data_IF_001995221842
#
_entry.id   IF_001995221842
#
_cell.length_a   1.000
_cell.length_b   1.000
_cell.length_c   1.000
_cell.angle_alpha   90.00
_cell.angle_beta   90.00
_cell.angle_gamma   90.00
#
_symmetry.space_group_name_H-M   'P 1'
#
loop_
_entity.id
_entity.type
_entity.pdbx_description
1 polymer ?
#
# COMPACT_ATOMS: atom_id res chain seq x y z
N UNK A 1 36.50 25.20 -24.44
CA UNK A 1 35.54 23.84 -24.35
C UNK A 1 35.20 23.68 -23.40
N UNK A 2 33.76 23.21 -22.92
CA UNK A 2 33.70 22.80 -21.40
C UNK A 2 34.49 21.82 -20.91
N UNK A 3 34.65 21.17 -19.77
CA UNK A 3 35.50 20.49 -19.08
C UNK A 3 34.74 19.03 -19.80
N UNK A 4 35.39 18.20 -20.53
CA UNK A 4 35.02 17.15 -20.15
C UNK A 4 33.86 17.13 -19.27
N UNK A 5 32.45 16.34 -19.31
CA UNK A 5 31.46 15.84 -18.38
C UNK A 5 32.05 14.88 -17.67
N UNK A 6 32.14 15.05 -16.42
CA UNK A 6 32.73 13.82 -15.46
C UNK A 6 31.83 12.91 -15.40
N UNK A 7 31.83 11.84 -16.50
CA UNK A 7 30.72 10.97 -16.16
C UNK A 7 31.01 9.86 -15.43
N UNK A 8 30.57 9.62 -13.97
CA UNK A 8 30.96 8.51 -13.00
C UNK A 8 30.85 7.26 -13.97
N UNK A 9 29.75 6.54 -14.63
CA UNK A 9 29.65 5.09 -15.29
C UNK A 9 30.88 5.29 -16.32
N UNK A 10 31.38 5.90 -16.69
CA UNK A 10 32.41 6.12 -18.03
C UNK A 10 34.17 5.58 -16.72
N UNK A 11 34.10 7.03 -15.90
CA UNK A 11 34.47 6.18 -14.70
C UNK A 11 34.66 5.10 -14.24
N UNK A 12 34.11 4.02 -13.47
CA UNK A 12 33.71 3.01 -13.47
C UNK A 12 34.30 2.14 -14.97
N UNK A 13 34.25 2.33 -15.92
CA UNK A 13 34.25 1.46 -16.75
C UNK A 13 32.56 0.81 -17.61
N UNK A 14 32.04 1.40 -17.12
CA UNK A 14 30.65 1.56 -17.63
C UNK A 14 30.32 1.96 -18.96
N UNK A 15 30.61 1.37 -20.15
CA UNK A 15 30.65 1.80 -21.16
C UNK A 15 28.53 1.80 -21.80
N UNK A 16 28.16 0.75 -21.60
CA UNK A 16 26.65 0.76 -21.95
C UNK A 16 25.57 0.61 -20.63
N UNK A 17 25.38 2.10 -20.65
CA UNK A 17 24.26 1.97 -19.33
C UNK A 17 23.03 1.51 -19.84
N UNK A 18 22.90 1.20 -21.32
CA UNK A 18 21.49 0.47 -21.85
C UNK A 18 21.47 -0.69 -21.27
N UNK A 19 22.57 -1.71 -21.48
CA UNK A 19 22.90 -2.27 -21.30
C UNK A 19 23.12 -3.40 -19.39
N UNK A 20 23.58 -1.99 -18.82
CA UNK A 20 23.96 -2.15 -17.12
C UNK A 20 22.56 -2.36 -16.60
N UNK A 21 21.47 -1.20 -17.03
CA UNK A 21 19.94 -1.04 -16.82
C UNK A 21 19.24 -2.59 -16.94
N UNK A 22 19.26 -3.03 -18.28
CA UNK A 22 18.69 -4.18 -18.73
C UNK A 22 18.69 -5.03 -18.47
N UNK A 23 20.20 -5.73 -18.02
CA UNK A 23 20.71 -7.00 -17.09
C UNK A 23 20.26 -6.82 -15.52
N UNK A 24 20.08 -5.66 -14.78
CA UNK A 24 19.22 -4.91 -13.61
C UNK A 24 18.52 -5.41 -12.72
N UNK A 25 17.69 -4.58 -14.21
CA UNK A 25 16.08 -4.01 -13.63
C UNK A 25 15.03 -4.88 -15.03
N UNK A 26 15.47 -5.58 -15.62
CA UNK A 26 14.25 -6.21 -16.42
C UNK A 26 14.36 -7.04 -15.80
N UNK A 27 12.71 -7.76 -15.61
CA UNK A 27 11.87 -8.76 -15.15
C UNK A 27 10.85 -9.00 -15.76
N UNK A 28 11.06 -10.79 -16.56
CA UNK A 28 9.84 -11.10 -16.89
C UNK A 28 8.62 -11.50 -16.69
N UNK A 29 8.84 -11.23 -14.85
CA UNK A 29 7.73 -10.82 -14.14
C UNK A 29 6.75 -10.11 -14.67
N UNK A 30 5.54 -10.81 -14.80
CA UNK A 30 4.14 -9.54 -15.37
C UNK A 30 3.39 -9.39 -13.67
N UNK A 31 4.29 -7.90 -13.86
CA UNK A 31 2.94 -7.04 -12.31
C UNK A 31 1.32 -7.29 -12.69
N UNK A 32 0.84 -8.34 -13.01
CA UNK A 32 -0.82 -7.84 -13.28
C UNK A 32 -1.35 -7.50 -12.37
N UNK A 33 -2.04 -6.25 -12.61
CA UNK A 33 -3.26 -5.44 -11.67
C UNK A 33 -4.08 -6.15 -10.83
N UNK A 34 -4.47 -7.73 -11.09
CA UNK A 34 -5.28 -8.62 -10.77
C UNK A 34 -4.36 -9.67 -9.55
N UNK A 35 -2.86 -9.53 -9.82
CA UNK A 35 -1.75 -10.18 -8.67
C UNK A 35 -1.25 -9.96 -7.55
N UNK A 36 -2.34 -8.36 -7.08
CA UNK A 36 -1.90 -8.07 -5.81
C UNK A 36 -2.39 -9.49 -4.77
N UNK A 37 -1.79 -9.92 -4.07
CA UNK A 37 -2.41 -10.70 -3.28
C UNK A 37 -2.60 -9.55 -1.93
N UNK A 38 -3.79 -9.79 -0.89
CA UNK A 38 -3.86 -8.83 0.04
C UNK A 38 -2.69 -8.85 1.24
N UNK A 39 -1.84 -9.85 1.46
CA UNK A 39 -0.32 -9.83 2.26
C UNK A 39 0.83 -8.51 1.35
N UNK A 40 0.60 -8.42 0.42
CA UNK A 40 1.83 -7.93 -0.17
C UNK A 40 1.15 -6.59 -0.43
N UNK A 41 0.58 -6.27 0.56
CA UNK A 41 0.33 -4.68 0.83
C UNK A 41 0.78 -4.01 1.96
N UNK A 42 1.41 -5.59 2.97
CA UNK A 42 2.17 -5.37 4.06
C UNK A 42 3.40 -5.92 3.55
N UNK A 43 4.15 -5.97 2.14
CA UNK A 43 5.50 -5.84 2.09
C UNK A 43 6.18 -4.72 1.54
N UNK A 44 7.26 -4.38 2.48
CA UNK A 44 7.93 -3.16 2.44
C UNK A 44 8.18 -2.44 0.99
N UNK A 45 8.36 -3.37 0.23
CA UNK A 45 8.20 -2.74 -1.34
C UNK A 45 7.04 -2.37 -1.98
N UNK A 46 5.77 -2.77 -1.72
CA UNK A 46 5.01 -2.47 -2.16
C UNK A 46 3.87 -1.09 -1.56
N UNK A 47 4.62 -0.96 0.03
CA UNK A 47 4.26 0.35 0.72
C UNK A 47 4.66 1.79 0.11
N UNK A 48 5.64 1.56 -0.66
CA UNK A 48 6.33 2.87 -1.72
C UNK A 48 4.98 3.23 -2.50
N UNK A 49 4.48 2.09 -3.16
CA UNK A 49 3.89 2.47 -4.41
C UNK A 49 2.40 3.14 -3.65
N UNK A 50 2.06 2.13 -2.44
CA UNK A 50 1.04 2.47 -1.97
C UNK A 50 0.85 4.18 -1.79
N UNK A 51 1.62 4.56 -1.19
CA UNK A 51 2.08 5.77 -0.66
C UNK A 51 1.78 6.37 -1.87
N UNK A 52 2.17 6.16 -3.49
CA UNK A 52 1.95 6.97 -4.55
C UNK A 52 0.43 6.74 -4.76
N UNK A 53 -0.54 5.33 -4.70
CA UNK A 53 -1.67 5.01 -4.93
C UNK A 53 -2.58 6.15 -3.92
N UNK A 54 -2.30 6.08 -3.08
CA UNK A 54 -3.11 7.02 -1.83
C UNK A 54 -3.16 8.67 -1.86
N UNK A 55 -2.32 9.00 -2.77
CA UNK A 55 -1.90 10.28 -3.10
C UNK A 55 -2.34 11.04 -4.55
N UNK A 56 -2.05 9.77 -5.43
CA UNK A 56 -2.96 9.97 -6.64
C UNK A 56 -4.27 10.30 -7.11
N UNK A 57 -4.85 11.10 -8.01
CA UNK A 57 -6.38 11.39 -7.84
C UNK A 57 -7.18 10.41 -8.85
N UNK A 58 -7.73 10.02 -8.59
CA UNK A 58 -8.56 8.90 -9.59
C UNK A 58 -8.78 9.71 -11.31
N UNK A 59 -8.93 9.13 -12.23
CA UNK A 59 -8.79 9.59 -13.90
C UNK A 59 -7.88 10.30 -14.16
N UNK A 60 -6.54 10.80 -13.14
CA UNK A 60 -5.41 11.25 -13.68
C UNK A 60 -4.79 10.76 -14.75
N UNK A 61 -3.88 12.00 -15.06
CA UNK A 61 -2.71 11.53 -16.12
C UNK A 61 -1.47 11.50 -15.41
N UNK A 62 -0.48 10.50 -15.53
CA UNK A 62 0.26 10.40 -14.82
C UNK A 62 1.46 9.75 -15.77
N UNK A 63 2.67 10.39 -15.42
CA UNK A 63 4.33 10.44 -15.99
C UNK A 63 4.97 9.28 -14.80
N UNK A 64 5.41 8.14 -15.05
CA UNK A 64 6.42 7.38 -14.58
C UNK A 64 7.79 7.30 -14.71
N UNK A 65 8.36 8.58 -14.23
CA UNK A 65 10.11 8.86 -14.46
C UNK A 65 10.55 7.90 -14.20
N UNK A 66 11.49 6.85 -14.98
CA UNK A 66 12.33 5.87 -14.82
C UNK A 66 11.39 4.73 -14.30
N UNK A 67 10.49 4.31 -15.56
CA UNK A 67 9.46 3.39 -15.17
C UNK A 67 9.83 1.87 -14.98
N UNK A 68 10.87 1.60 -15.06
CA UNK A 68 11.69 -0.20 -14.75
C UNK A 68 10.76 -0.66 -15.64
N UNK A 69 10.13 -2.23 -14.76
CA UNK A 69 9.31 -3.25 -15.35
C UNK A 69 7.89 -2.70 -15.05
N UNK A 70 7.35 -1.18 -14.56
CA UNK A 70 6.06 -0.69 -14.38
C UNK A 70 5.37 -1.08 -12.70
N UNK A 71 6.13 -0.86 -11.93
CA UNK A 71 5.93 -1.27 -10.85
C UNK A 71 4.19 -0.33 -10.34
N UNK A 72 4.18 0.92 -11.27
CA UNK A 72 3.32 1.66 -10.52
C UNK A 72 1.98 1.21 -11.34
N UNK A 73 2.15 -0.38 -12.43
CA UNK A 73 0.55 -0.54 -12.82
C UNK A 73 -0.22 -0.84 -11.73
N UNK A 74 -0.23 -0.90 -10.84
CA UNK A 74 -1.66 -0.77 -9.96
C UNK A 74 -2.24 0.50 -9.65
N UNK A 75 -1.84 1.70 -10.20
CA UNK A 75 -2.77 3.13 -10.35
C UNK A 75 -3.72 2.72 -11.30
N UNK A 76 -3.44 1.54 -12.37
CA UNK A 76 -4.67 1.59 -13.08
C UNK A 76 -6.17 1.49 -12.71
N UNK A 77 -5.86 0.56 -11.51
CA UNK A 77 -7.24 0.48 -10.78
C UNK A 77 -7.83 1.82 -10.15
N UNK A 78 -7.29 2.70 -10.25
CA UNK A 78 -7.79 4.50 -9.87
C UNK A 78 -8.43 4.98 -11.62
N UNK A 79 -8.66 4.26 -12.63
CA UNK A 79 -8.39 4.87 -13.90
C UNK A 79 -7.78 5.60 -14.34
N UNK A 80 -6.58 5.44 -14.08
CA UNK A 80 -5.58 6.39 -14.39
C UNK A 80 -5.02 6.17 -15.96
N UNK A 81 -4.61 7.26 -16.51
CA UNK A 81 -3.73 6.96 -18.10
C UNK A 81 -2.22 7.18 -17.20
N UNK A 82 -1.99 6.31 -17.35
CA UNK A 82 -0.02 6.12 -17.10
C UNK A 82 0.64 5.48 -18.16
N UNK A 83 1.33 6.97 -18.15
CA UNK A 83 2.50 6.77 -19.22
C UNK A 83 4.08 6.59 -18.80
N UNK A 84 4.98 5.96 -18.94
CA UNK A 84 6.83 5.55 -18.71
C UNK A 84 7.47 5.59 -19.42
N UNK A 85 8.60 6.29 -19.07
CA UNK A 85 9.56 6.69 -19.83
C UNK A 85 10.68 5.97 -18.90
N UNK A 86 11.48 5.34 -20.04
CA UNK A 86 13.11 4.89 -19.24
C UNK A 86 14.17 4.82 -20.13
N UNK A 87 15.55 4.87 -19.87
CA UNK A 87 16.50 4.70 -20.69
C UNK A 87 16.80 3.47 -21.61
N UNK A 88 16.35 2.40 -20.75
CA UNK A 88 16.69 1.11 -21.52
C UNK A 88 14.68 1.05 -21.96
N UNK A 89 15.34 0.58 -23.31
CA UNK A 89 13.92 0.65 -24.21
C UNK A 89 12.91 -1.10 -23.23
N UNK A 90 13.72 -2.37 -23.24
CA UNK A 90 13.25 -3.25 -22.96
C UNK A 90 12.59 -3.38 -21.26
N UNK A 91 13.15 -2.22 -20.27
CA UNK A 91 11.91 -2.21 -19.41
C UNK A 91 11.00 -0.87 -19.73
N UNK A 92 11.02 -0.17 -20.82
CA UNK A 92 9.71 0.52 -21.51
C UNK A 92 8.72 -0.76 -22.03
N UNK A 93 9.37 -2.08 -22.79
CA UNK A 93 8.48 -2.94 -23.58
C UNK A 93 8.23 -3.80 -22.01
N UNK A 94 8.65 -3.74 -20.61
CA UNK A 94 8.24 -4.80 -19.90
C UNK A 94 6.78 -3.70 -18.78
N UNK A 95 7.22 -2.65 -18.80
CA UNK A 95 6.08 -1.54 -18.41
C UNK A 95 5.11 -1.93 -19.10
N UNK A 96 5.01 -1.70 -20.47
CA UNK A 96 3.91 -2.12 -21.34
C UNK A 96 2.90 -3.25 -21.28
N UNK A 97 3.99 -4.15 -20.92
CA UNK A 97 3.13 -5.49 -20.90
C UNK A 97 2.07 -5.41 -19.33
N UNK A 98 2.88 -5.15 -18.69
CA UNK A 98 2.44 -4.93 -17.48
C UNK A 98 1.39 -3.77 -17.27
N UNK A 99 0.46 -3.33 -18.00
CA UNK A 99 -0.91 -2.58 -17.90
C UNK A 99 -0.79 -0.96 -18.27
N UNK A 100 0.71 -0.73 -18.47
CA UNK A 100 1.16 0.88 -18.62
C UNK A 100 0.36 1.50 -20.53
N UNK A 101 -0.35 2.45 -20.28
CA UNK A 101 -1.34 3.32 -21.88
C UNK A 101 -0.05 3.01 -23.04
N UNK A 102 0.99 3.78 -21.97
CA UNK A 102 1.96 4.17 -23.22
C UNK A 102 3.49 4.29 -22.64
N UNK A 103 4.93 3.74 -23.65
CA UNK A 103 5.71 3.64 -22.85
C UNK A 103 7.02 4.24 -23.58
N UNK A 104 7.58 4.85 -23.78
CA UNK A 104 9.06 5.83 -24.29
C UNK A 104 10.32 5.35 -24.09
N UNK A 105 11.10 4.73 -24.45
CA UNK A 105 12.49 5.32 -24.30
C UNK A 105 13.12 6.42 -24.61
N UNK A 106 13.56 7.29 -23.63
CA UNK A 106 13.84 8.36 -24.03
C UNK A 106 14.87 8.73 -22.18
N UNK A 107 16.15 10.00 -22.67
CA UNK A 107 16.62 10.57 -21.57
C UNK A 107 16.06 11.34 -20.90
N UNK A 108 15.55 11.34 -19.76
CA UNK A 108 15.09 11.75 -18.52
C UNK A 108 15.15 13.50 -18.43
N UNK A 109 16.44 13.62 -18.70
CA UNK A 109 16.20 15.49 -19.34
C UNK A 109 16.02 16.21 -20.53
N UNK A 110 15.56 14.96 -21.12
CA UNK A 110 14.68 15.69 -22.77
C UNK A 110 13.42 14.78 -23.00
N UNK A 111 12.36 14.96 -22.28
CA UNK A 111 11.26 14.21 -22.33
C UNK A 111 10.28 14.35 -23.82
N UNK A 112 9.62 13.31 -24.41
CA UNK A 112 9.20 13.53 -25.45
C UNK A 112 7.86 14.22 -25.65
N UNK A 113 7.20 14.88 -24.19
CA UNK A 113 6.08 15.67 -24.26
C UNK A 113 5.73 16.96 -24.71
N UNK A 114 4.40 17.18 -24.69
CA UNK A 114 4.27 18.56 -24.12
C UNK A 114 4.76 18.88 -23.18
N UNK A 115 4.70 20.22 -22.76
CA UNK A 115 4.54 21.30 -21.88
C UNK A 115 3.03 20.64 -21.23
N UNK A 116 2.77 21.17 -19.99
CA UNK A 116 1.43 20.34 -18.89
C UNK A 116 0.79 19.48 -19.52
N UNK A 117 1.69 18.70 -19.67
CA UNK A 117 0.96 16.96 -20.16
C UNK A 117 0.15 16.19 -19.57
N UNK A 118 1.27 16.14 -17.90
CA UNK A 118 0.67 15.50 -16.79
C UNK A 118 0.19 15.97 -15.89
N UNK A 119 -1.00 15.06 -14.79
CA UNK A 119 -1.21 16.05 -13.65
C UNK A 119 -0.35 15.35 -12.72
N UNK A 120 0.43 14.28 -12.76
CA UNK A 120 1.28 13.70 -12.14
C UNK A 120 3.03 13.48 -12.73
N UNK A 121 3.77 13.60 -11.71
CA UNK A 121 4.94 13.11 -12.44
C UNK A 121 5.52 11.99 -11.09
N UNK A 122 5.62 10.99 -11.42
CA UNK A 122 6.08 9.97 -10.09
C UNK A 122 7.68 9.30 -10.47
N UNK A 123 8.60 9.44 -9.63
CA UNK A 123 9.81 8.70 -9.62
C UNK A 123 10.09 7.91 -8.73
N UNK A 124 10.30 6.31 -8.22
CA UNK A 124 10.62 6.22 -7.31
C UNK A 124 11.95 5.53 -8.02
N UNK A 125 13.12 5.69 -6.60
CA UNK A 125 14.43 4.87 -7.14
C UNK A 125 15.03 5.35 -8.11
N UNK A 126 15.14 6.75 -8.72
CA UNK A 126 15.81 6.97 -10.05
C UNK A 126 16.61 8.05 -9.72
N UNK A 127 16.12 9.23 -9.17
CA UNK A 127 17.34 10.42 -9.01
C UNK A 127 18.40 10.21 -8.33
N UNK A 128 18.86 8.81 -7.29
CA UNK A 128 20.32 8.71 -7.13
C UNK A 128 21.12 8.23 -8.50
N UNK A 129 20.33 7.79 -9.41
CA UNK A 129 20.96 7.31 -10.48
C UNK A 129 21.44 8.29 -11.45
N UNK A 130 20.50 9.64 -11.23
CA UNK A 130 21.06 11.13 -12.16
C UNK A 130 22.14 11.38 -11.85
N UNK A 131 23.08 11.55 -12.57
CA UNK A 131 24.55 12.48 -11.89
C UNK A 131 24.29 13.89 -12.13
N UNK A 132 25.10 14.18 -10.87
CA UNK A 132 24.77 15.71 -10.47
C UNK A 132 24.56 16.47 -11.29
N UNK A 133 25.13 16.63 -12.20
CA UNK A 133 25.23 17.83 -13.28
C UNK A 133 23.69 18.18 -14.05
N UNK A 134 22.82 16.71 -14.03
CA UNK A 134 22.00 16.44 -14.94
C UNK A 134 20.72 16.51 -13.92
N UNK A 135 20.84 16.20 -12.90
CA UNK A 135 19.82 16.17 -12.02
C UNK A 135 18.41 18.00 -12.14
N UNK A 136 19.39 18.71 -12.22
CA UNK A 136 18.84 20.43 -12.67
C UNK A 136 17.78 20.27 -14.53
N UNK A 137 18.63 19.67 -15.39
CA UNK A 137 17.71 19.67 -16.69
C UNK A 137 16.14 18.44 -16.55
N UNK A 138 16.72 17.22 -15.96
CA UNK A 138 15.60 16.07 -14.95
C UNK A 138 14.70 17.14 -14.80
N UNK A 139 14.66 17.57 -13.66
CA UNK A 139 13.38 18.79 -12.24
C UNK A 139 13.40 19.85 -13.66
N UNK A 140 13.90 20.45 -14.88
CA UNK A 140 13.17 21.42 -15.52
C UNK A 140 12.28 20.36 -16.90
N UNK A 141 12.62 19.19 -16.95
CA UNK A 141 11.51 18.60 -17.56
C UNK A 141 10.41 18.57 -16.91
N UNK A 142 10.61 17.49 -15.87
CA UNK A 142 9.62 16.84 -14.80
C UNK A 142 8.48 18.46 -14.81
N UNK A 143 8.90 19.48 -14.31
CA UNK A 143 8.19 20.77 -13.92
C UNK A 143 7.41 21.08 -15.48
N UNK A 144 8.40 21.14 -16.77
CA UNK A 144 7.48 21.47 -17.68
C UNK A 144 6.67 20.22 -18.22
N UNK A 145 6.93 19.64 -17.93
CA UNK A 145 5.58 17.94 -18.52
C UNK A 145 4.61 18.04 -17.70
N UNK A 146 4.31 18.93 -16.10
CA UNK A 146 3.82 19.01 -15.34
C UNK A 146 2.71 20.47 -15.82
N UNK A 147 1.33 19.96 -15.46
CA UNK A 147 0.37 21.15 -15.89
C UNK A 147 0.43 21.92 -14.60
N UNK A 148 -0.09 23.45 -15.03
CA UNK A 148 -0.51 24.10 -13.41
C UNK A 148 -1.01 22.80 -12.05
N UNK A 149 -0.35 23.13 -11.29
CA UNK A 149 -1.24 22.55 -10.52
C UNK A 149 -1.57 20.89 -10.21
N UNK A 150 0.06 20.80 -11.09
CA UNK A 150 -0.27 19.19 -11.12
C UNK A 150 1.45 18.91 -9.94
N UNK A 151 1.26 17.91 -9.45
CA UNK A 151 2.19 17.51 -8.47
C UNK A 151 3.44 16.25 -8.95
N UNK A 152 4.34 17.01 -8.37
CA UNK A 152 5.42 15.40 -9.04
C UNK A 152 5.69 14.91 -7.25
N UNK A 153 5.89 13.27 -7.83
CA UNK A 153 6.33 12.46 -5.95
C UNK A 153 7.45 11.79 -6.45
N UNK A 154 8.41 11.88 -5.52
CA UNK A 154 9.41 10.74 -5.13
C UNK A 154 9.94 10.60 -4.49
N UNK A 155 10.30 9.09 -4.36
CA UNK A 155 11.30 7.97 -3.53
C UNK A 155 12.27 8.20 -3.73
N UNK A 156 13.58 8.46 -3.19
CA UNK A 156 14.69 9.03 -4.00
C UNK A 156 15.82 8.34 -2.59
N UNK A 157 16.70 7.45 -2.82
CA UNK A 157 17.92 7.32 -2.31
C UNK A 157 18.77 8.43 -1.78
N UNK A 158 19.18 8.09 -0.59
CA UNK A 158 20.20 9.46 -0.19
C UNK A 158 21.24 9.05 0.28
N UNK A 159 22.26 9.45 0.67
CA UNK A 159 23.59 9.20 1.25
C UNK A 159 23.70 9.99 2.61
N UNK A 160 24.70 9.62 3.19
CA UNK A 160 25.48 10.20 4.59
C UNK A 160 26.77 10.69 4.17
N UNK A 161 27.25 11.70 4.18
CA UNK A 161 28.47 11.97 3.36
C UNK A 161 29.41 12.22 4.68
N UNK A 162 29.04 12.21 6.41
CA UNK A 162 30.22 11.36 7.19
C UNK A 162 30.19 9.64 6.82
N UNK A 163 29.80 9.12 6.74
CA UNK A 163 29.52 7.89 6.65
C UNK A 163 29.97 6.86 5.26
N UNK A 164 30.36 8.00 4.62
CA UNK A 164 30.78 7.37 2.84
C UNK A 164 31.47 8.53 2.00
N UNK A 165 32.61 7.78 1.74
CA UNK A 165 33.53 8.35 0.90
C UNK A 165 32.96 9.31 -0.72
N UNK A 166 33.70 10.32 -0.13
CA UNK A 166 32.56 11.19 -1.89
C UNK A 166 33.29 10.07 -3.05
N UNK A 167 32.76 10.37 -4.58
CA UNK A 167 32.62 9.93 -5.57
C UNK A 167 34.31 9.91 -6.06
N UNK A 168 34.66 10.98 -5.53
CA UNK A 168 36.61 11.55 -6.30
C UNK A 168 36.93 11.00 -5.48
N UNK A 169 37.07 10.62 -4.19
CA UNK A 169 37.80 10.05 -3.33
C UNK A 169 37.98 8.44 -3.52
N UNK A 170 36.75 7.89 -4.13
CA UNK A 170 37.10 6.40 -4.36
C UNK A 170 38.42 5.64 -5.49
N UNK A 171 38.77 4.87 -5.71
CA UNK A 171 39.69 4.59 -6.99
C UNK A 171 38.62 4.01 -7.42
N UNK A 172 39.28 3.49 -8.77
CA UNK A 172 38.44 3.61 -9.93
C UNK A 172 37.87 2.10 -9.55
N UNK A 173 38.38 1.12 -9.41
CA UNK A 173 37.65 0.15 -8.88
C UNK A 173 36.57 -0.04 -7.61
N UNK A 174 36.69 0.81 -6.83
CA UNK A 174 35.88 1.09 -5.98
C UNK A 174 34.47 1.85 -6.25
N UNK A 175 34.59 2.64 -7.17
CA UNK A 175 33.73 3.19 -7.70
C UNK A 175 32.92 2.46 -8.40
N UNK A 176 33.39 1.66 -9.05
CA UNK A 176 33.14 0.37 -10.11
C UNK A 176 32.46 -0.62 -9.21
N UNK A 177 32.93 -0.87 -8.13
CA UNK A 177 31.85 -1.93 -7.20
C UNK A 177 31.03 -1.30 -6.72
N UNK A 178 30.88 0.05 -6.63
CA UNK A 178 29.84 0.84 -5.63
C UNK A 178 28.53 1.14 -7.10
N UNK A 179 29.31 1.71 -8.12
CA UNK A 179 28.18 1.61 -8.96
C UNK A 179 27.47 0.16 -9.36
N UNK A 180 27.79 -0.57 -9.47
CA UNK A 180 27.31 -2.38 -10.03
C UNK A 180 26.52 -3.00 -8.27
N UNK A 181 26.50 -2.28 -7.59
CA UNK A 181 25.44 -2.56 -6.71
C UNK A 181 24.41 -2.14 -7.11
N UNK A 182 23.59 -1.37 -7.53
CA UNK A 182 22.51 -0.60 -7.83
C UNK A 182 22.82 0.53 -8.94
N UNK A 183 23.53 1.06 -8.93
CA UNK A 183 23.98 1.97 -10.67
C UNK A 183 24.07 3.77 -9.85
N UNK A 184 24.02 3.82 -8.31
CA UNK A 184 23.96 5.21 -8.30
C UNK A 184 25.50 6.06 -8.52
N UNK A 185 25.04 7.40 -8.95
CA UNK A 185 26.07 8.46 -9.51
C UNK A 185 25.45 9.20 -8.98
N UNK A 186 24.47 9.91 -8.29
CA UNK A 186 24.01 10.78 -7.64
C UNK A 186 23.51 11.13 -6.31
N UNK A 187 24.14 10.23 -5.85
CA UNK A 187 23.30 10.19 -4.14
C UNK A 187 23.87 11.74 -3.72
N UNK A 188 23.06 12.55 -3.25
CA UNK A 188 22.60 13.90 -2.52
C UNK A 188 21.89 13.12 -0.94
N UNK A 189 22.32 14.26 -0.08
CA UNK A 189 21.52 14.46 1.58
C UNK A 189 20.11 14.69 1.04
N UNK A 190 19.39 13.91 2.42
CA UNK A 190 17.95 14.55 2.36
C UNK A 190 17.61 15.76 2.42
N UNK A 191 18.22 16.66 2.45
CA UNK A 191 18.12 18.01 2.37
C UNK A 191 18.62 18.92 1.20
N UNK A 192 19.95 18.21 0.88
CA UNK A 192 20.03 18.98 -0.38
C UNK A 192 19.06 18.50 -1.48
N UNK A 193 18.37 17.39 -1.81
CA UNK A 193 17.37 16.73 -2.82
C UNK A 193 16.42 17.85 -2.18
N UNK A 194 15.99 18.08 -1.21
CA UNK A 194 14.97 19.24 -0.79
C UNK A 194 15.28 20.26 -1.56
N UNK A 195 16.71 20.90 -1.17
CA UNK A 195 16.93 22.51 -1.55
C UNK A 195 17.03 22.40 -3.27
N UNK A 196 17.61 21.29 -4.06
CA UNK A 196 17.37 21.07 -5.30
C UNK A 196 15.95 21.39 -6.18
N UNK A 197 14.65 20.74 -5.63
CA UNK A 197 13.72 21.04 -5.62
C UNK A 197 13.09 22.09 -5.21
N UNK A 198 13.51 22.90 -4.55
CA UNK A 198 12.68 24.46 -4.06
C UNK A 198 13.67 25.28 -5.15
N UNK A 199 14.31 25.19 -6.23
CA UNK A 199 15.32 25.70 -6.97
C UNK A 199 13.99 25.80 -7.77
N UNK A 200 13.30 24.44 -8.36
CA UNK A 200 11.75 24.14 -9.05
C UNK A 200 10.96 24.78 -8.83
N UNK A 201 10.02 24.39 -7.33
CA UNK A 201 9.03 23.91 -7.19
C UNK A 201 8.69 25.23 -5.83
N UNK A 202 7.34 26.09 -5.96
CA UNK A 202 7.17 26.89 -4.72
C UNK A 202 7.03 25.97 -3.54
N UNK A 203 6.37 25.09 -3.57
CA UNK A 203 6.12 24.02 -2.24
C UNK A 203 6.72 22.50 -2.48
N UNK A 204 7.80 22.29 -1.16
CA UNK A 204 8.43 21.49 -1.66
C UNK A 204 8.13 20.61 0.34
N UNK A 205 7.85 19.37 0.15
CA UNK A 205 7.50 18.62 1.46
C UNK A 205 8.11 17.44 0.87
N UNK A 206 9.21 16.93 2.11
CA UNK A 206 9.97 15.74 2.35
C UNK A 206 9.90 15.37 3.51
N UNK A 207 9.92 13.91 3.69
CA UNK A 207 10.05 12.80 5.24
C UNK A 207 11.16 11.91 4.93
N UNK A 208 12.03 11.57 5.87
CA UNK A 208 12.71 11.03 5.87
C UNK A 208 12.37 9.29 6.61
N UNK A 209 12.82 8.23 5.59
CA UNK A 209 11.79 6.70 5.61
C UNK A 209 12.84 5.46 5.99
N UNK A 210 13.95 5.74 6.03
CA UNK A 210 14.72 4.74 5.42
C UNK A 210 14.57 3.63 6.51
N UNK A 211 14.98 4.03 8.01
CA UNK A 211 15.27 2.89 9.36
C UNK A 211 13.91 2.00 8.90
N UNK A 212 12.60 2.28 8.57
CA UNK A 212 11.76 1.06 8.66
C UNK A 212 10.83 0.68 6.98
N UNK A 213 12.13 0.76 6.68
CA UNK A 213 11.75 0.62 5.04
C UNK A 213 12.80 0.00 4.36
N UNK A 214 13.51 -1.20 4.92
CA UNK A 214 14.22 -2.26 3.89
C UNK A 214 13.72 -3.43 4.38
N UNK A 215 13.62 -4.25 3.07
CA UNK A 215 13.60 -5.86 3.46
C UNK A 215 15.00 -6.38 4.21
N UNK A 216 14.47 -7.45 4.68
CA UNK A 216 15.75 -8.48 5.20
C UNK A 216 16.79 -8.30 4.38
N UNK A 217 16.86 -8.41 2.81
CA UNK A 217 17.72 -8.71 2.01
C UNK A 217 18.34 -7.33 1.72
N UNK A 218 17.58 -6.04 1.84
CA UNK A 218 18.16 -4.95 1.31
C UNK A 218 18.93 -4.36 2.70
N UNK A 219 18.37 -4.88 4.27
CA UNK A 219 19.43 -4.70 5.28
C UNK A 219 20.85 -5.52 4.91
N UNK A 220 20.61 -7.10 4.08
CA UNK A 220 21.78 -7.74 4.61
C UNK A 220 22.65 -7.18 3.16
N UNK A 221 22.08 -6.49 2.04
CA UNK A 221 22.84 -5.74 0.95
C UNK A 221 23.24 -4.86 1.32
N UNK A 222 22.37 -4.07 2.25
CA UNK A 222 23.31 -2.62 2.21
C UNK A 222 24.63 -2.88 3.68
N UNK A 223 24.25 -3.82 4.29
CA UNK A 223 25.50 -4.46 5.36
C UNK A 223 26.77 -5.02 4.39
N UNK A 224 26.27 -6.24 3.38
CA UNK A 224 27.50 -6.54 3.01
C UNK A 224 28.09 -6.11 1.87
N UNK A 225 27.15 -5.06 1.13
CA UNK A 225 27.58 -4.42 -0.51
C UNK A 225 28.27 -2.74 -0.26
N UNK A 226 27.44 -2.38 0.75
CA UNK A 226 27.44 -0.93 1.01
C UNK A 226 28.13 -0.07 1.94
N UNK A 227 28.63 -1.73 3.27
CA UNK A 227 29.29 -1.02 4.26
C UNK A 227 28.75 -0.53 5.49
N UNK A 228 27.50 -0.29 5.25
CA UNK A 228 26.96 0.46 6.09
C UNK A 228 26.90 -0.37 7.45
N UNK A 229 26.86 0.01 8.16
CA UNK A 229 27.06 -0.32 10.02
C UNK A 229 25.62 -0.44 10.53
N UNK A 230 25.20 -1.78 10.51
CA UNK A 230 24.52 -2.06 11.46
C UNK A 230 24.76 -3.49 12.71
N UNK A 231 24.08 -3.56 13.80
CA UNK A 231 24.34 -3.77 14.76
C UNK A 231 24.51 -5.73 14.45
N UNK A 232 25.81 -6.76 14.73
CA UNK A 232 26.46 -7.51 13.98
C UNK A 232 25.20 -9.08 14.33
N UNK A 233 25.04 -8.77 15.81
CA UNK A 233 23.47 -9.92 15.87
C UNK A 233 22.40 -9.76 15.35
N UNK A 234 22.28 -8.35 15.23
CA UNK A 234 20.59 -8.43 13.85
C UNK A 234 20.90 -8.83 12.80
N UNK A 235 22.13 -8.52 11.73
CA UNK A 235 22.88 -9.55 10.93
C UNK A 235 22.70 -10.60 10.65
N UNK A 236 23.41 -11.27 12.13
CA UNK A 236 23.37 -12.55 11.93
C UNK A 236 21.73 -13.42 11.84
N UNK A 237 20.63 -12.90 13.12
CA UNK A 237 19.25 -13.17 13.07
C UNK A 237 19.13 -13.02 11.61
N UNK A 238 18.48 -12.35 10.67
CA UNK A 238 18.17 -12.30 9.11
C UNK A 238 19.06 -12.70 8.47
N UNK A 239 20.62 -13.29 8.76
CA UNK A 239 21.23 -14.14 8.15
C UNK A 239 20.71 -15.81 8.22
N UNK A 240 19.75 -15.93 9.26
CA UNK A 240 19.59 -17.84 9.99
C UNK A 240 18.18 -17.78 9.26
N UNK A 241 17.16 -16.24 8.92
CA UNK A 241 15.91 -16.83 8.68
C UNK A 241 15.64 -17.49 7.12
N UNK A 242 14.91 -18.43 7.51
CA UNK A 242 14.38 -18.85 5.96
C UNK A 242 13.39 -18.10 5.08
N UNK A 243 13.13 -18.55 4.14
CA UNK A 243 12.79 -17.76 3.14
C UNK A 243 11.22 -17.04 3.85
N UNK A 244 10.12 -17.92 4.20
CA UNK A 244 9.04 -17.94 5.03
C UNK A 244 9.17 -16.75 5.55
N UNK A 245 10.23 -16.90 7.14
CA UNK A 245 10.36 -15.90 7.67
C UNK A 245 11.04 -14.93 7.33
N UNK A 246 12.19 -14.83 6.32
CA UNK A 246 12.09 -13.40 5.84
C UNK A 246 10.94 -12.58 5.25
N UNK A 247 10.03 -13.68 4.66
CA UNK A 247 8.70 -12.39 4.32
C UNK A 247 7.82 -12.05 4.95
N UNK A 248 7.64 -13.21 6.42
CA UNK A 248 7.21 -12.72 7.62
C UNK A 248 7.71 -11.48 8.18
N UNK A 249 9.29 -11.17 8.39
CA UNK A 249 9.87 -10.18 8.79
C UNK A 249 9.58 -8.65 7.78
N UNK A 250 9.42 -9.24 6.48
CA UNK A 250 9.54 -7.88 5.14
C UNK A 250 7.85 -7.11 5.80
N UNK A 251 6.69 -8.46 5.59
CA UNK A 251 5.27 -7.86 5.91
C UNK A 251 5.46 -6.95 6.97
N UNK A 252 5.79 -7.46 8.51
CA UNK A 252 5.31 -6.94 9.52
C UNK A 252 6.24 -5.22 9.21
N UNK A 253 7.79 -5.29 8.97
CA UNK A 253 8.19 -4.22 8.02
C UNK A 253 6.93 -3.02 7.60
N UNK A 254 6.53 -3.74 6.34
CA UNK A 254 5.48 -2.54 5.74
C UNK A 254 4.16 -2.36 6.62
N UNK A 255 3.78 -3.07 7.48
CA UNK A 255 2.74 -2.87 8.28
C UNK A 255 3.03 -1.36 9.37
N UNK A 256 4.66 -2.01 9.99
CA UNK A 256 4.97 -0.58 10.66
C UNK A 256 5.19 0.71 9.90
N UNK A 257 5.76 0.37 8.72
CA UNK A 257 5.39 1.71 7.50
C UNK A 257 3.98 2.36 7.97
N UNK A 258 2.68 1.50 6.94
CA UNK A 258 1.91 2.09 7.27
C UNK A 258 0.90 2.59 8.23
N UNK A 259 1.15 2.17 9.36
CA UNK A 259 1.19 2.63 10.96
C UNK A 259 1.92 4.06 11.06
N UNK A 260 3.01 4.28 10.84
CA UNK A 260 3.50 5.08 10.98
C UNK A 260 2.82 6.13 10.37
N UNK A 261 2.67 6.59 8.95
CA UNK A 261 1.79 6.84 8.07
C UNK A 261 0.43 7.15 8.60
N UNK A 262 -0.28 6.30 9.56
CA UNK A 262 -1.61 6.65 9.90
C UNK A 262 -1.53 7.74 11.10
N UNK A 263 -0.32 7.29 11.97
CA UNK A 263 0.19 7.93 13.20
C UNK A 263 0.82 9.31 12.74
N UNK A 264 0.87 9.61 11.52
CA UNK A 264 1.97 11.59 11.09
C UNK A 264 2.73 11.04 11.93
N UNK A 265 3.72 10.21 12.47
CA UNK A 265 4.75 10.26 13.15
C UNK A 265 5.98 10.39 12.54
N UNK A 266 6.56 11.61 12.65
CA UNK A 266 8.40 12.17 11.53
C UNK A 266 9.37 11.77 12.54
N UNK A 267 10.08 10.70 11.86
CA UNK A 267 11.19 10.14 11.86
C UNK A 267 12.48 11.33 11.44
N UNK A 268 13.51 10.70 12.21
CA UNK A 268 14.97 11.80 12.27
C UNK A 268 15.37 11.18 10.48
N UNK A 269 16.27 11.91 10.38
CA UNK A 269 17.21 11.61 9.39
C UNK A 269 17.60 10.85 9.16
N UNK A 270 17.99 10.12 8.15
CA UNK A 270 17.90 8.38 7.90
C UNK A 270 19.24 8.62 7.13
N UNK A 271 20.01 9.36 6.61
CA UNK A 271 21.01 9.72 5.56
C UNK A 271 20.82 8.46 4.04
N UNK A 272 20.03 7.81 3.91
CA UNK A 272 19.39 6.82 3.44
C UNK A 272 18.07 6.90 2.08
N UNK A 273 17.10 7.42 2.77
CA UNK A 273 15.72 7.50 2.20
C UNK A 273 14.37 8.22 2.22
N UNK A 274 14.32 9.62 1.34
CA UNK A 274 13.20 10.35 1.21
C UNK A 274 11.96 9.99 0.44
N UNK A 275 11.11 10.25 1.34
CA UNK A 275 9.98 10.69 -0.23
C UNK A 275 9.42 12.02 0.02
N UNK A 276 9.46 12.38 -1.23
CA UNK A 276 9.23 14.66 -1.51
C UNK A 276 8.35 14.51 -2.29
N UNK A 277 7.03 15.34 -1.92
CA UNK A 277 6.41 15.97 -3.33
C UNK A 277 7.07 17.22 -3.29
N UNK A 278 6.47 17.72 -4.38
CA UNK A 278 7.00 19.00 -5.14
C UNK A 278 5.00 19.92 -6.20
N UNK A 279 4.92 21.10 -5.95
CA UNK A 279 4.11 21.32 -6.61
C UNK A 279 4.52 23.09 -6.99
N UNK A 280 3.93 23.45 -7.70
CA UNK A 280 3.72 25.20 -7.73
C UNK A 280 2.78 26.15 -7.20
N UNK A 281 1.65 24.94 -6.26
CA UNK A 281 0.35 25.18 -5.63
C UNK A 281 0.64 24.72 -4.08
N UNK A 282 0.07 25.42 -3.01
CA UNK A 282 0.17 24.78 -1.83
C UNK A 282 -0.38 23.07 -1.78
N UNK A 283 0.57 21.62 -1.68
CA UNK A 283 0.41 20.60 -1.44
C UNK A 283 -0.71 20.46 -0.19
N UNK A 284 -1.48 19.09 -0.84
CA UNK A 284 -2.44 18.85 0.51
C UNK A 284 -1.52 18.45 1.58
N UNK A 285 -2.35 16.87 2.11
CA UNK A 285 -1.81 16.32 3.11
C UNK A 285 -0.70 15.34 2.58
N UNK A 286 0.27 15.21 3.02
CA UNK A 286 1.76 14.54 3.06
C UNK A 286 1.24 13.12 2.89
N UNK A 287 0.31 12.34 3.57
CA UNK A 287 -0.50 11.28 3.52
C UNK A 287 -1.50 11.63 3.30
N UNK A 288 -2.62 10.78 2.46
CA UNK A 288 -3.77 10.96 2.32
C UNK A 288 -4.83 10.43 3.59
N UNK A 289 -5.56 11.10 3.92
CA UNK A 289 -6.15 10.78 5.32
C UNK A 289 -7.65 10.09 5.17
N UNK A 290 -7.74 10.00 4.16
CA UNK A 290 -8.99 9.74 3.58
C UNK A 290 -8.87 8.23 2.18
N UNK A 291 -8.47 7.21 3.15
CA UNK A 291 -8.14 5.98 2.25
C UNK A 291 -9.19 5.47 2.21
N UNK A 292 -9.74 5.52 1.01
CA UNK A 292 -10.62 4.47 0.45
C UNK A 292 -10.16 3.33 -0.34
N UNK A 293 -9.46 2.61 -0.07
CA UNK A 293 -8.57 1.59 -0.82
C UNK A 293 -9.76 0.03 -1.64
N UNK A 294 -10.88 0.67 -1.41
CA UNK A 294 -12.19 -0.19 -2.10
C UNK A 294 -11.71 -0.59 -3.08
N UNK A 295 -11.39 0.27 -4.08
CA UNK A 295 -10.95 -0.13 -5.83
C UNK A 295 -9.85 -1.23 -5.48
N UNK A 296 -8.40 -1.62 -5.11
CA UNK A 296 -8.06 -2.70 -4.72
C UNK A 296 -8.50 -3.63 -4.12
N UNK A 297 -9.35 -3.82 -3.89
CA UNK A 297 -10.24 -5.17 -3.03
C UNK A 297 -11.12 -5.34 -3.77
N UNK A 298 -12.33 -4.63 -4.94
CA UNK A 298 -12.89 -4.84 -5.55
C UNK A 298 -12.85 -5.32 -7.02
N UNK A 299 -13.24 -6.69 -7.06
CA UNK A 299 -13.11 -8.15 -8.17
C UNK A 299 -14.05 -7.54 -9.46
N UNK A 300 -14.81 -6.39 -9.85
CA UNK A 300 -15.34 -6.19 -10.66
C UNK A 300 -15.54 -4.35 -11.11
N UNK A 301 -15.61 -4.24 -11.97
CA UNK A 301 -15.81 -2.11 -12.24
C UNK A 301 -16.86 -1.41 -11.72
N UNK A 302 -17.87 -1.95 -10.86
CA UNK A 302 -18.64 -1.57 -10.27
C UNK A 302 -18.30 -0.17 -9.62
N UNK A 303 -19.30 0.87 -10.46
CA UNK A 303 -19.30 2.21 -10.09
C UNK A 303 -20.21 1.65 -8.30
N UNK A 304 -19.56 2.48 -7.25
CA UNK A 304 -20.06 2.64 -5.98
C UNK A 304 -20.62 3.86 -5.79
N UNK A 305 -22.19 3.57 -6.18
CA UNK A 305 -23.10 4.65 -5.88
C UNK A 305 -22.63 5.17 -4.44
N UNK A 306 -22.67 6.04 -4.13
CA UNK A 306 -22.05 6.58 -2.72
C UNK A 306 -23.76 7.07 -2.49
N UNK A 307 -24.76 6.75 -1.43
CA UNK A 307 -25.63 6.89 -0.73
C UNK A 307 -25.61 7.82 0.16
N UNK A 308 -26.56 8.63 -0.07
CA UNK A 308 -26.39 10.09 1.59
C UNK A 308 -26.80 9.13 2.67
N UNK A 309 -25.85 9.23 3.78
CA UNK A 309 -25.92 8.06 4.98
C UNK A 309 -26.85 9.46 5.98
N UNK A 310 -27.36 8.70 6.26
CA UNK A 310 -28.44 9.05 7.43
C UNK A 310 -27.43 8.80 8.64
N UNK A 311 -26.96 9.33 10.32
CA UNK A 311 -26.18 9.44 10.85
C UNK A 311 -26.76 7.60 11.36
N UNK A 312 -25.37 6.99 11.11
CA UNK A 312 -25.19 5.92 11.44
C UNK A 312 -24.17 5.35 12.32
N UNK A 313 -24.08 4.46 12.93
CA UNK A 313 -23.05 4.02 13.91
C UNK A 313 -22.78 2.62 13.50
N UNK A 314 -21.13 2.77 13.27
CA UNK A 314 -20.53 1.91 12.40
C UNK A 314 -19.67 1.04 13.55
N UNK A 315 -20.08 -0.13 14.04
CA UNK A 315 -19.23 -1.04 14.94
C UNK A 315 -18.25 -2.30 14.19
N UNK A 316 -16.91 -2.50 14.94
CA UNK A 316 -15.99 -3.10 14.42
C UNK A 316 -16.35 -4.64 15.79
N UNK A 317 -16.88 -5.61 15.11
CA UNK A 317 -17.04 -6.68 16.58
C UNK A 317 -15.73 -7.43 16.46
N UNK A 318 -14.83 -7.30 16.09
CA UNK A 318 -13.59 -8.33 15.95
C UNK A 318 -12.68 -7.61 17.16
N UNK A 319 -12.86 -6.20 17.02
CA UNK A 319 -12.24 -5.48 17.53
C UNK A 319 -12.66 -4.76 19.42
N UNK A 320 -13.91 -5.66 19.45
CA UNK A 320 -14.74 -5.03 20.77
C UNK A 320 -14.40 -6.28 21.70
N UNK A 321 -14.58 -6.02 22.48
CA UNK A 321 -14.62 -6.54 23.68
C UNK A 321 -15.34 -7.56 24.33
N UNK A 322 -16.76 -7.10 24.19
CA UNK A 322 -18.22 -7.25 24.59
C UNK A 322 -18.74 -8.14 23.25
N UNK A 323 -17.76 -8.68 22.21
CA UNK A 323 -17.75 -9.52 21.43
C UNK A 323 -17.80 -11.26 21.81
N UNK A 324 -18.82 -12.07 22.03
CA UNK A 324 -18.36 -13.32 22.21
C UNK A 324 -18.21 -14.14 20.95
N UNK A 325 -16.69 -14.68 20.33
CA UNK A 325 -16.66 -15.87 19.38
C UNK A 325 -16.94 -17.35 20.14
N UNK A 326 -17.23 -18.06 19.57
CA UNK A 326 -17.01 -19.36 19.72
C UNK A 326 -15.71 -20.52 19.52
N UNK A 327 -16.18 -21.45 20.24
CA UNK A 327 -14.47 -22.51 19.73
C UNK A 327 -14.40 -22.55 18.32
N UNK A 328 -15.18 -22.59 17.28
CA UNK A 328 -15.16 -22.28 15.60
C UNK A 328 -14.35 -21.45 15.10
N UNK A 329 -13.70 -20.68 15.92
CA UNK A 329 -13.10 -19.27 15.82
C UNK A 329 -11.79 -19.47 16.58
N UNK A 330 -10.63 -19.16 15.82
CA UNK A 330 -9.42 -19.19 16.37
C UNK A 330 -8.51 -17.91 16.60
N UNK A 331 -7.73 -17.97 17.88
CA UNK A 331 -7.55 -16.97 18.02
C UNK A 331 -5.75 -16.58 17.93
N UNK A 332 -4.86 -16.24 16.91
CA UNK A 332 -3.94 -16.39 17.44
C UNK A 332 -3.07 -15.83 18.32
N UNK A 333 -2.60 -16.10 19.39
CA UNK A 333 -2.66 -15.95 20.61
C UNK A 333 -1.60 -14.36 20.94
N UNK A 334 -0.83 -13.89 20.31
CA UNK A 334 0.16 -12.92 20.24
C UNK A 334 0.16 -11.52 19.47
N UNK A 335 -1.14 -11.80 18.48
CA UNK A 335 -1.22 -10.32 17.80
C UNK A 335 -2.87 -9.42 18.14
N UNK A 336 -2.79 -8.20 17.56
CA UNK A 336 -4.21 -7.31 17.41
C UNK A 336 -5.28 -8.66 16.69
N UNK A 337 -5.88 -8.58 16.23
CA UNK A 337 -7.32 -9.28 15.31
C UNK A 337 -7.03 -8.25 13.79
N UNK A 338 -5.79 -9.16 13.53
CA UNK A 338 -5.91 -8.95 11.94
C UNK A 338 -6.62 -9.77 10.90
N UNK A 339 -7.10 -10.77 11.72
CA UNK A 339 -7.80 -11.79 11.04
C UNK A 339 -8.47 -12.80 12.15
N UNK A 340 -9.91 -13.26 12.01
CA UNK A 340 -10.45 -14.60 12.51
C UNK A 340 -10.49 -16.07 11.84
N UNK A 341 -9.92 -17.22 11.80
CA UNK A 341 -9.88 -18.23 11.10
C UNK A 341 -11.32 -18.98 11.86
N UNK A 342 -11.78 -20.11 10.39
CA UNK A 342 -13.07 -21.14 11.20
C UNK A 342 -12.49 -21.63 10.72
N UNK A 343 -13.06 -23.21 11.33
CA UNK A 343 -13.63 -24.12 10.91
C UNK A 343 -14.79 -24.07 9.67
N UNK A 344 -15.50 -25.51 9.42
CA UNK A 344 -16.48 -25.63 8.70
C UNK A 344 -17.83 -24.73 9.15
N UNK A 345 -17.68 -24.11 10.49
CA UNK A 345 -18.93 -22.87 10.78
C UNK A 345 -18.11 -22.48 11.57
N UNK A 346 -17.55 -20.82 12.06
CA UNK A 346 -17.65 -20.02 13.02
C UNK A 346 -18.92 -19.31 13.54
N UNK A 347 -19.31 -18.71 15.23
CA UNK A 347 -20.25 -18.22 15.22
C UNK A 347 -19.91 -17.33 16.25
N UNK A 348 -20.56 -15.67 15.77
CA UNK A 348 -19.82 -14.99 16.81
C UNK A 348 -21.30 -14.14 17.45
N UNK A 349 -21.34 -14.19 18.75
CA UNK A 349 -22.41 -13.31 19.36
C UNK A 349 -22.09 -12.11 19.82
N UNK A 350 -23.13 -11.05 19.62
CA UNK A 350 -22.79 -9.48 19.63
C UNK A 350 -24.61 -8.90 20.09
N UNK A 351 -24.32 -7.50 20.49
CA UNK A 351 -25.40 -7.05 21.20
C UNK A 351 -25.55 -5.69 20.08
N UNK A 352 -27.06 -5.70 20.07
CA UNK A 352 -27.41 -4.52 18.71
C UNK A 352 -28.91 -4.06 19.17
N UNK A 353 -29.31 -3.15 19.02
CA UNK A 353 -30.49 -2.66 19.29
C UNK A 353 -31.41 -2.46 18.02
N UNK A 354 -30.50 -2.40 17.07
CA UNK A 354 -31.10 -2.60 16.02
C UNK A 354 -30.02 -2.62 14.00
N UNK A 355 -30.10 -3.69 13.88
CA UNK A 355 -28.88 -3.93 12.93
C UNK A 355 -29.56 -3.54 11.49
N UNK A 356 -28.70 -2.91 10.21
CA UNK A 356 -29.43 -2.59 8.85
C UNK A 356 -28.89 -2.83 7.79
N UNK A 357 -26.98 -3.02 8.25
CA UNK A 357 -25.82 -4.04 7.66
C UNK A 357 -25.03 -4.57 8.11
N UNK A 358 -24.49 -5.90 7.40
CA UNK A 358 -23.22 -6.21 7.86
C UNK A 358 -22.19 -6.27 7.06
N UNK A 359 -20.88 -5.85 7.42
CA UNK A 359 -20.04 -6.15 6.54
C UNK A 359 -19.02 -7.39 7.11
N UNK A 360 -18.13 -8.08 6.05
CA UNK A 360 -17.18 -8.62 6.53
C UNK A 360 -16.47 -8.66 4.92
N UNK A 361 -14.90 -8.76 5.55
CA UNK A 361 -13.81 -8.85 4.79
C UNK A 361 -13.54 -10.85 4.89
N UNK A 362 -13.54 -11.36 3.26
CA UNK A 362 -13.30 -12.13 3.70
C UNK A 362 -11.78 -12.75 2.61
N UNK A 363 -11.05 -13.92 3.10
CA UNK A 363 -10.00 -14.46 2.43
C UNK A 363 -9.47 -15.89 2.51
N UNK A 364 -9.47 -16.40 1.77
CA UNK A 364 -8.88 -17.81 1.87
C UNK A 364 -7.82 -18.37 1.00
N UNK A 365 -7.21 -19.69 1.47
CA UNK A 365 -5.76 -20.15 1.16
C UNK A 365 -6.48 -22.01 0.49
N UNK A 366 -7.73 -21.87 0.17
CA UNK A 366 -8.09 -23.64 -0.01
C UNK A 366 -7.09 -23.64 -1.07
N UNK A 367 -6.43 -24.75 -1.05
CA UNK A 367 -6.19 -25.41 -2.42
C UNK A 367 -6.90 -26.03 -3.48
N UNK A 368 -7.10 -25.42 -4.68
CA UNK A 368 -7.61 -26.20 -5.87
C UNK A 368 -9.11 -25.26 -5.90
N UNK A 369 -9.30 -24.34 -6.13
CA UNK A 369 -10.62 -23.14 -5.52
C UNK A 369 -10.81 -23.42 -7.31
N UNK A 370 -9.76 -23.11 -8.46
CA UNK A 370 -10.33 -23.65 -9.51
C UNK A 370 -10.71 -24.47 -10.36
N UNK A 371 -9.90 -25.78 -9.20
CA UNK A 371 -10.90 -27.01 -9.72
C UNK A 371 -12.56 -27.42 -8.96
N UNK A 372 -12.76 -26.88 -7.85
CA UNK A 372 -13.72 -26.97 -6.72
C UNK A 372 -13.86 -25.80 -6.24
N UNK A 373 -15.07 -25.01 -6.26
CA UNK A 373 -15.63 -23.61 -5.61
C UNK A 373 -15.43 -24.16 -4.34
N UNK A 374 -15.47 -22.75 -3.29
CA UNK A 374 -15.46 -23.20 -2.10
C UNK A 374 -17.28 -22.44 -1.78
N UNK A 375 -18.16 -23.21 -1.21
CA UNK A 375 -19.64 -22.83 -1.18
C UNK A 375 -19.24 -22.16 0.23
N UNK A 376 -20.00 -20.82 0.43
CA UNK A 376 -20.22 -20.34 1.98
C UNK A 376 -21.52 -19.96 2.06
N UNK A 377 -21.87 -19.76 3.59
CA UNK A 377 -23.09 -19.08 3.93
C UNK A 377 -23.30 -18.43 4.87
N UNK A 378 -23.72 -17.39 4.88
CA UNK A 378 -24.21 -16.86 6.33
C UNK A 378 -25.23 -16.44 6.61
N UNK A 379 -25.56 -16.38 8.70
CA UNK A 379 -26.63 -16.74 8.73
C UNK A 379 -26.87 -15.75 10.09
N UNK A 380 -27.87 -15.20 10.31
CA UNK A 380 -28.16 -14.39 11.31
C UNK A 380 -29.34 -14.63 12.05
N UNK A 381 -29.41 -15.07 13.75
CA UNK A 381 -30.27 -15.53 14.22
C UNK A 381 -30.39 -16.84 13.54
N UNK A 382 -29.99 -17.40 13.02
CA UNK A 382 -30.07 -19.04 11.85
C UNK A 382 -31.20 -18.97 10.88
N UNK A 383 -31.66 -17.64 10.48
CA UNK A 383 -31.98 -16.93 9.08
C UNK A 383 -30.96 -16.74 7.76
N UNK A 384 -30.80 -17.55 7.15
CA UNK A 384 -30.01 -17.42 6.08
C UNK A 384 -30.04 -16.31 5.19
N UNK A 385 -28.74 -15.47 5.04
CA UNK A 385 -29.00 -14.03 4.66
C UNK A 385 -28.45 -13.97 3.28
N UNK A 386 -27.47 -14.95 3.29
CA UNK A 386 -26.82 -14.96 1.55
C UNK A 386 -26.31 -16.24 1.76
N UNK A 387 -25.71 -16.78 0.28
CA UNK A 387 -24.90 -17.91 0.28
C UNK A 387 -24.01 -17.40 -1.26
N UNK A 388 -22.81 -18.03 -1.17
CA UNK A 388 -22.43 -17.66 -2.42
C UNK A 388 -21.00 -18.66 -2.87
N UNK A 389 -20.02 -18.65 -3.95
CA UNK A 389 -19.47 -19.83 -4.08
C UNK A 389 -17.90 -18.90 -4.52
N UNK A 390 -16.38 -19.25 -3.53
CA UNK A 390 -15.74 -18.57 -3.72
C UNK A 390 -14.73 -20.15 -5.11
N UNK A 391 -14.50 -19.07 -6.49
CA UNK A 391 -13.47 -20.00 -7.59
C UNK A 391 -12.28 -19.64 -7.67
N UNK A 392 -11.61 -17.99 -6.80
CA UNK A 392 -10.25 -18.18 -7.19
C UNK A 392 -9.78 -17.50 -5.86
N UNK A 393 -8.66 -17.12 -5.35
CA UNK A 393 -7.85 -16.80 -4.48
C UNK A 393 -8.30 -15.28 -4.21
N UNK A 394 -8.33 -14.74 -3.17
CA UNK A 394 -8.61 -12.93 -3.26
C UNK A 394 -9.14 -12.61 -1.64
N UNK A 395 -9.45 -11.41 -1.55
CA UNK A 395 -10.00 -10.46 -1.00
C UNK A 395 -11.65 -10.58 -1.64
N UNK A 396 -12.75 -10.94 -0.24
CA UNK A 396 -13.65 -10.59 -0.72
C UNK A 396 -14.56 -9.75 0.66
N UNK A 397 -15.07 -8.44 -0.04
CA UNK A 397 -16.02 -7.86 0.82
C UNK A 397 -17.38 -8.21 0.59
N UNK A 398 -18.11 -8.55 1.67
CA UNK A 398 -19.65 -9.07 1.51
C UNK A 398 -19.81 -7.88 2.13
N UNK A 399 -20.75 -7.21 1.89
CA UNK A 399 -22.37 -6.22 2.28
C UNK A 399 -23.49 -6.84 2.09
N UNK A 400 -23.88 -7.17 3.03
CA UNK A 400 -25.18 -8.29 3.47
C UNK A 400 -26.48 -7.04 4.30
N UNK A 401 -27.09 -6.59 3.67
CA UNK A 401 -28.11 -6.10 4.05
C UNK A 401 -29.28 -6.59 5.05
N UNK A 402 -29.45 -6.37 6.23
CA UNK A 402 -30.03 -7.05 7.32
C UNK A 402 -31.90 -6.68 6.96
N UNK A 403 -32.36 -7.54 6.49
CA UNK A 403 -34.18 -7.23 6.59
C UNK A 403 -34.69 -7.04 7.95
N UNK A 404 -35.46 -5.93 7.42
CA UNK A 404 -36.31 -5.71 9.19
C UNK A 404 -36.64 -6.79 9.91
N UNK A 405 -37.22 -8.16 9.08
CA UNK A 405 -37.48 -8.93 9.89
C UNK A 405 -36.72 -9.70 10.55
N UNK A 406 -35.57 -9.68 10.58
CA UNK A 406 -34.38 -10.14 11.40
C UNK A 406 -34.14 -9.09 12.62
N UNK A 407 -34.97 -9.72 13.94
CA UNK A 407 -34.52 -8.82 15.32
C UNK A 407 -33.56 -9.72 15.92
N UNK A 408 -33.10 -8.76 16.52
CA UNK A 408 -32.32 -9.24 17.88
C UNK A 408 -33.63 -10.62 18.51
N UNK A 409 -32.95 -11.28 19.40
CA UNK A 409 -32.63 -12.76 19.98
C UNK A 409 -33.31 -11.99 21.48
N UNK A 410 -33.22 -12.60 22.91
CA UNK A 410 -33.82 -12.36 23.92
C UNK A 410 -32.54 -11.09 24.30
N UNK A 411 -32.67 -10.11 25.04
CA UNK A 411 -31.99 -9.01 25.11
C UNK A 411 -30.80 -8.99 24.46
N UNK A 412 -31.52 -8.24 23.43
CA UNK A 412 -30.82 -7.64 22.10
C UNK A 412 -29.39 -8.11 21.46
N UNK A 413 -29.96 -9.47 21.69
CA UNK A 413 -28.37 -10.09 21.32
C UNK A 413 -28.81 -10.40 19.70
N UNK A 414 -27.54 -10.83 18.92
CA UNK A 414 -27.51 -11.38 17.33
C UNK A 414 -26.39 -12.23 17.90
N UNK A 415 -26.51 -13.87 16.53
CA UNK A 415 -25.63 -14.60 16.68
C UNK A 415 -25.73 -14.46 15.38
N UNK A 416 -24.07 -13.96 14.90
CA UNK A 416 -23.81 -14.21 13.16
C UNK A 416 -23.19 -15.48 13.05
N UNK A 417 -23.26 -16.51 11.82
CA UNK A 417 -22.79 -17.53 11.52
C UNK A 417 -22.62 -17.68 9.66
N UNK A 418 -20.93 -17.70 9.87
CA UNK A 418 -20.48 -18.40 8.91
C UNK A 418 -20.43 -19.57 8.44
N UNK A 419 -21.04 -20.41 7.76
CA UNK A 419 -20.59 -21.78 7.45
C UNK A 419 -19.97 -21.69 6.25
N UNK A 420 -18.90 -22.79 5.66
CA UNK A 420 -18.35 -23.03 4.94
C UNK A 420 -17.94 -24.68 4.22
N UNK A 421 -18.73 -25.10 3.10
CA UNK A 421 -19.09 -26.52 2.76
C UNK A 421 -17.70 -27.12 2.74
N UNK A 422 -16.30 -26.71 2.99
CA UNK A 422 -15.10 -27.22 3.27
C UNK A 422 -14.29 -26.25 3.96
N UNK A 423 -13.22 -27.51 5.12
CA UNK A 423 -11.82 -26.18 5.35
C UNK A 423 -10.56 -27.65 4.79
N UNK A 424 -9.62 -27.04 4.74
CA UNK A 424 -8.11 -27.47 4.50
C UNK A 424 -7.88 -26.99 5.55
N UNK A 425 -7.11 -28.34 6.36
CA UNK A 425 -5.86 -27.86 7.43
C UNK A 425 -4.46 -28.81 6.92
N UNK A 426 -3.54 -27.86 6.59
CA UNK A 426 -2.38 -28.88 5.92
C UNK A 426 -1.76 -29.78 6.73
N UNK A 427 -2.06 -30.07 8.26
CA UNK A 427 -1.56 -31.09 9.05
C UNK A 427 -2.66 -31.09 10.55
N UNK A 428 -2.76 -32.55 10.52
CA UNK A 428 -3.97 -32.73 11.79
C UNK A 428 -3.20 -33.30 13.08
N UNK A 429 -2.04 -33.25 13.05
CA UNK A 429 -1.27 -34.20 14.14
C UNK A 429 -0.33 -34.15 14.75
N UNK A 430 0.38 -32.71 14.76
CA UNK A 430 1.44 -32.48 15.55
C UNK A 430 1.59 -30.89 15.60
N UNK A 431 0.96 -30.78 17.50
CA UNK A 431 0.95 -29.46 18.80
C UNK A 431 2.31 -28.80 18.24
N UNK A 432 3.52 -29.91 17.59
CA UNK A 432 4.75 -28.51 18.10
C UNK A 432 5.17 -28.05 16.73
N UNK A 433 4.87 -28.32 15.60
CA UNK A 433 4.76 -28.28 14.24
C UNK A 433 3.73 -27.16 13.51
N UNK A 434 2.46 -27.15 14.43
CA UNK A 434 1.35 -26.20 14.24
C UNK A 434 1.68 -24.80 13.34
N UNK A 435 1.98 -24.83 11.67
CA UNK A 435 1.78 -23.81 10.77
C UNK A 435 0.38 -23.13 11.45
N UNK A 436 -0.05 -21.89 11.74
CA UNK A 436 -1.75 -21.99 11.90
C UNK A 436 -1.36 -20.46 10.64
N UNK A 437 -0.44 -20.45 9.55
CA UNK A 437 -0.41 -19.37 8.93
C UNK A 437 -1.01 -19.99 7.45
N UNK A 438 -0.88 -21.16 7.36
CA UNK A 438 -1.57 -22.15 6.36
C UNK A 438 -3.18 -22.46 6.51
N UNK A 439 -4.59 -21.84 6.61
CA UNK A 439 -5.72 -21.84 6.99
C UNK A 439 -6.59 -21.29 6.16
N UNK A 440 -7.73 -22.29 5.96
CA UNK A 440 -8.35 -22.34 4.77
C UNK A 440 -9.38 -20.68 4.46
N UNK A 441 -9.92 -20.21 5.35
CA UNK A 441 -10.53 -19.40 5.46
C UNK A 441 -10.62 -18.44 6.93
N UNK A 442 -10.15 -17.22 6.19
CA UNK A 442 -10.00 -15.92 7.17
C UNK A 442 -11.11 -14.81 6.84
N UNK A 443 -11.71 -14.43 8.75
CA UNK A 443 -12.77 -13.62 8.05
C UNK A 443 -12.16 -12.19 8.82
N UNK A 444 -12.17 -11.28 8.21
CA UNK A 444 -11.57 -9.91 9.00
C UNK A 444 -12.89 -8.97 9.24
N UNK A 445 -12.60 -7.94 9.85
CA UNK A 445 -13.25 -7.00 9.71
C UNK A 445 -14.45 -6.91 9.99
N UNK A 446 -15.31 -7.59 10.81
CA UNK A 446 -16.51 -8.09 10.50
C UNK A 446 -16.86 -6.97 11.64
N UNK A 447 -18.00 -6.23 10.63
CA UNK A 447 -18.55 -4.57 11.07
C UNK A 447 -20.22 -4.42 10.53
N UNK A 448 -20.71 -3.92 11.62
CA UNK A 448 -22.24 -3.91 11.95
C UNK A 448 -22.67 -1.95 11.15
N UNK A 449 -23.43 -1.87 10.92
CA UNK A 449 -23.95 -1.02 10.91
C UNK A 449 -25.44 -0.54 11.34
N UNK A 450 -25.91 0.25 12.47
CA UNK A 450 -27.00 0.47 13.48
C UNK A 450 -27.46 1.85 13.14
N UNK A 451 -28.94 1.55 13.37
CA UNK A 451 -29.55 3.15 12.59
C UNK A 451 -29.77 3.87 14.51
N UNK A 452 -29.90 4.95 14.52
CA UNK A 452 -30.20 5.67 15.90
C UNK A 452 -32.05 5.43 16.10
N UNK A 453 -32.37 5.10 16.62
CA UNK A 453 -34.20 5.44 16.94
C UNK A 453 -34.03 6.75 17.33
N UNK A 454 -34.49 7.56 17.09
CA UNK A 454 -35.04 8.80 17.98
C UNK A 454 -36.22 8.99 18.21
N UNK A 455 -36.21 8.60 19.53
CA UNK A 455 -37.27 7.79 20.28
C UNK A 455 -38.38 9.83 20.65
N UNK A 456 -39.20 9.17 19.52
CA UNK A 456 -40.41 10.18 19.39
C UNK A 456 -41.46 10.22 20.67
N UNK A 457 -41.07 9.69 21.60
CA UNK A 457 -41.79 9.64 22.93
C UNK A 457 -41.59 10.80 24.17
N UNK A 458 -40.99 11.15 23.93
CA UNK A 458 -40.25 12.58 25.13
C UNK A 458 -40.92 13.38 25.13
N UNK A 459 -41.30 14.35 23.62
CA UNK A 459 -41.86 15.68 23.40
C UNK A 459 -43.34 16.02 23.42
N UNK A 460 -43.81 14.96 24.28
CA UNK A 460 -44.93 14.83 24.29
C UNK A 460 -45.92 15.45 25.14
N UNK A 461 -45.79 15.61 26.34
CA UNK A 461 -46.15 15.98 27.89
C UNK A 461 -46.02 17.60 28.57
N UNK A 462 -45.43 18.47 27.75
CA UNK A 462 -45.37 19.74 28.38
C UNK A 462 -45.72 21.24 27.63
N UNK A 463 -46.97 20.76 26.92
CA UNK A 463 -48.06 21.62 26.04
C UNK A 463 -49.54 21.85 26.36
N UNK A 464 -49.78 21.55 27.81
CA UNK A 464 -51.45 21.65 28.10
C UNK A 464 -51.32 22.28 29.94
N UNK A 465 -50.71 23.50 29.62
CA UNK A 465 -50.87 24.09 31.57
C UNK A 465 -50.94 25.37 30.75
N UNK A 466 -51.06 26.26 30.07
CA UNK A 466 -51.23 27.83 29.57
C UNK A 466 -52.10 27.67 28.69
N UNK A 467 -53.58 27.98 29.24
CA UNK A 467 -54.74 28.69 28.72
C UNK A 467 -56.20 28.42 29.68
N UNK A 468 -56.10 29.04 30.92
CA UNK A 468 -56.77 29.38 31.43
C UNK A 468 -56.63 30.78 32.58
N UNK A 469 -57.27 32.34 32.71
CA UNK A 469 -56.88 33.56 33.34
C UNK A 469 -56.25 33.97 33.12
N UNK A 470 -56.56 35.48 32.15
CA UNK A 470 -56.65 36.61 32.34
C UNK A 470 -58.27 36.59 31.35
N UNK A 471 -59.47 36.93 32.30
CA UNK A 471 -60.40 37.71 31.84
C UNK A 471 -60.57 38.83 33.62
N UNK A 472 -60.57 40.15 33.21
CA UNK A 472 -61.15 40.84 34.24
C UNK A 472 -60.11 41.58 34.61
#
# INVERSE_FOLDING_TARGET
>A
MPAPKDNLYQRAGIDDLAEFYRTKFVSDEVLDERYFKALDRFDIRFARTMWVYDNVREGSSVLDLGCGAGMLALLKRKGVTLTGVDISNECALAARRNGYDATYRAELSQLPFPDASFDYVVSLDVIGHVDFEEKDAVLAEVKRVLRPGGVTMHGIECTDHSARKSYDEMEPDELRRFIEVDGHVGLEEEEEHAARFRRFFAHVAWEPRYALNLSSEEFLKQADKYGLPFEDDFLDYLRTLSFSERRAFDMAMGYVFNKISDLNLRLPPSGLYVFLKASDVPLGAFYNEHRSRSALFSSTETKVETFEAAESETVCLDRNHEVTFDDGWYEPNLLPPVARWMNRSGRVRFRSSRLTEIRLDLATHMPGLDERALGLELFLNGVKLCAFSLCRYGWLELRVPVPETISATVADEFELELRAERTWQPRPTNDETRDDRELSVAVCNIVIQKSEVRDQRSEGRDRKSESELHDS
#
